data_IF_265506871679
#
_entry.id   IF_265506871679
#
_cell.length_a   1.000
_cell.length_b   1.000
_cell.length_c   1.000
_cell.angle_alpha   90.00
_cell.angle_beta   90.00
_cell.angle_gamma   90.00
#
_symmetry.space_group_name_H-M   'P 1'
#
loop_
_entity.id
_entity.type
_entity.pdbx_description
1 polymer ?
#
# COMPACT_ATOMS: atom_id res chain seq x y z
N UNK A 1 -14.56 -1.23 27.24
CA UNK A 1 -14.78 -1.76 26.17
C UNK A 1 -14.37 -1.35 24.87
N UNK A 2 -13.41 -0.77 23.67
CA UNK A 2 -13.18 -0.07 23.00
C UNK A 2 -15.08 -0.33 22.38
N UNK A 3 -15.19 1.00 21.70
CA UNK A 3 -16.71 1.06 20.62
C UNK A 3 -15.94 1.16 19.14
N UNK A 4 -16.52 -0.22 18.15
CA UNK A 4 -16.19 -0.16 16.96
C UNK A 4 -17.24 1.08 16.11
N UNK A 5 -16.99 2.08 15.20
CA UNK A 5 -17.56 2.71 14.14
C UNK A 5 -16.99 2.39 13.03
N UNK A 6 -17.41 2.71 11.94
CA UNK A 6 -17.73 2.66 10.70
C UNK A 6 -16.93 4.58 10.10
N UNK A 7 -15.83 4.75 9.59
CA UNK A 7 -15.30 5.62 9.31
C UNK A 7 -16.50 6.81 7.77
N UNK A 8 -16.85 7.76 8.02
CA UNK A 8 -17.65 8.00 7.16
C UNK A 8 -16.40 9.12 5.87
N UNK A 9 -16.32 8.41 4.86
CA UNK A 9 -15.50 8.96 4.28
C UNK A 9 -15.77 10.44 3.55
N UNK A 10 -16.96 11.01 3.76
CA UNK A 10 -17.49 12.11 3.78
C UNK A 10 -17.23 13.19 4.55
N UNK A 11 -17.00 12.80 5.66
CA UNK A 11 -16.60 13.88 6.72
C UNK A 11 -14.60 13.99 6.50
N UNK A 12 -14.59 15.09 6.34
CA UNK A 12 -13.27 16.13 6.39
C UNK A 12 -12.67 15.48 7.89
N UNK A 13 -13.06 15.93 9.02
CA UNK A 13 -12.77 16.32 10.26
C UNK A 13 -12.68 14.54 10.56
N UNK A 14 -13.39 13.61 10.40
CA UNK A 14 -12.96 12.41 11.26
C UNK A 14 -12.35 11.73 10.04
N UNK A 15 -12.20 12.16 8.64
CA UNK A 15 -10.77 11.60 7.86
C UNK A 15 -9.86 11.89 8.22
N UNK A 16 -9.36 13.17 8.83
CA UNK A 16 -7.98 13.96 9.84
C UNK A 16 -8.03 13.04 10.80
N UNK A 17 -9.20 13.02 11.64
CA UNK A 17 -8.67 12.05 12.79
C UNK A 17 -7.77 11.09 12.82
N UNK A 18 -8.65 9.73 11.62
CA UNK A 18 -8.14 8.77 11.33
C UNK A 18 -6.78 8.93 10.97
N UNK A 19 -6.43 9.82 9.87
CA UNK A 19 -4.84 9.79 8.97
C UNK A 19 -3.92 10.09 10.32
N UNK A 20 -4.17 11.07 11.21
CA UNK A 20 -3.51 11.28 12.66
C UNK A 20 -3.00 10.20 13.73
N UNK A 21 -4.26 8.97 13.95
CA UNK A 21 -4.04 7.67 13.89
C UNK A 21 -2.89 7.42 13.38
N UNK A 22 -3.80 7.23 12.03
CA UNK A 22 -2.96 6.02 11.19
C UNK A 22 -0.93 6.71 11.09
N UNK A 23 -0.62 8.01 11.16
CA UNK A 23 0.57 8.70 11.36
C UNK A 23 1.51 8.03 12.91
N UNK A 24 0.66 8.13 13.51
CA UNK A 24 1.05 7.96 15.25
C UNK A 24 1.37 6.44 15.14
N UNK A 25 0.35 5.33 14.72
CA UNK A 25 0.34 4.21 15.12
C UNK A 25 1.44 3.37 14.27
N UNK A 26 2.85 2.58 15.16
CA UNK A 26 3.80 2.43 14.40
C UNK A 26 3.57 1.23 13.76
N UNK A 27 2.15 0.75 13.57
CA UNK A 27 1.52 -1.00 12.88
C UNK A 27 0.49 -0.57 11.59
N UNK A 28 0.38 0.44 11.36
CA UNK A 28 -0.14 1.47 10.34
C UNK A 28 0.87 1.90 9.94
N UNK A 29 0.62 1.38 8.21
CA UNK A 29 1.24 1.51 6.73
C UNK A 29 0.48 2.74 5.91
N UNK A 30 1.21 2.68 4.89
CA UNK A 30 0.59 3.66 3.98
C UNK A 30 -0.78 3.69 3.37
N UNK A 31 -1.02 2.46 3.65
CA UNK A 31 -2.38 1.65 2.85
C UNK A 31 -3.62 1.66 3.87
N UNK A 32 -2.84 2.02 5.22
CA UNK A 32 -4.04 2.39 6.11
C UNK A 32 -4.58 3.81 6.17
N UNK A 33 -4.52 4.71 4.83
CA UNK A 33 -4.86 5.85 4.84
C UNK A 33 -6.49 6.08 4.39
N UNK A 34 -6.87 6.83 5.23
CA UNK A 34 -8.52 7.07 4.79
C UNK A 34 -8.41 7.42 3.33
N UNK A 35 -7.87 7.86 2.24
CA UNK A 35 -7.60 8.31 0.82
C UNK A 35 -7.91 6.80 -0.18
N UNK A 36 -7.56 6.19 0.58
CA UNK A 36 -8.21 4.66 0.06
C UNK A 36 -9.59 4.77 -0.03
N UNK A 37 -9.73 4.64 1.33
CA UNK A 37 -11.61 4.53 0.76
C UNK A 37 -12.08 5.22 -0.59
N UNK A 38 -11.87 6.34 -0.33
CA UNK A 38 -12.35 7.02 -1.92
C UNK A 38 -12.11 6.63 -3.17
N UNK A 39 -10.72 5.68 -2.66
CA UNK A 39 -10.50 5.19 -4.62
C UNK A 39 -10.94 3.69 -4.50
N UNK A 40 -11.12 3.16 -3.47
CA UNK A 40 -11.63 1.77 -3.69
C UNK A 40 -13.31 1.58 -4.31
N UNK A 41 -14.18 2.77 -3.50
CA UNK A 41 -14.97 3.55 -3.99
C UNK A 41 -15.77 4.00 -5.03
N UNK A 42 -14.37 5.33 -5.62
CA UNK A 42 -14.65 5.91 -6.55
C UNK A 42 -14.51 5.36 -8.35
N UNK A 43 -13.03 4.25 -8.02
CA UNK A 43 -12.72 3.95 -8.76
C UNK A 43 -12.58 2.43 -9.18
N UNK A 44 -12.39 1.77 -8.37
CA UNK A 44 -13.08 0.15 -8.34
C UNK A 44 -14.96 -0.43 -8.06
N UNK A 45 -15.22 0.75 -7.19
CA UNK A 45 -16.95 0.73 -7.04
C UNK A 45 -16.84 -0.40 -6.14
N UNK A 46 -16.15 -0.73 -5.27
CA UNK A 46 -16.23 -1.58 -3.76
C UNK A 46 -16.92 -1.20 -2.78
N UNK A 47 -17.93 -1.67 -2.26
CA UNK A 47 -18.49 -1.16 -0.68
C UNK A 47 -16.93 -1.50 -0.12
N UNK A 48 -17.23 -0.26 0.96
CA UNK A 48 -16.14 -0.35 1.75
C UNK A 48 -16.30 0.20 3.46
N UNK A 49 -15.88 -0.64 4.11
CA UNK A 49 -16.25 -1.10 5.51
C UNK A 49 -14.86 -0.75 6.37
N UNK A 50 -14.60 1.08 6.40
CA UNK A 50 -13.27 1.11 7.52
C UNK A 50 -13.55 1.66 8.63
N UNK A 51 -12.96 0.04 9.77
CA UNK A 51 -13.70 0.33 10.88
C UNK A 51 -12.36 0.76 11.81
N UNK A 52 -12.94 2.00 13.02
CA UNK A 52 -12.21 2.54 13.90
C UNK A 52 -12.97 1.69 15.57
N UNK A 53 -11.45 1.64 16.30
CA UNK A 53 -12.05 1.33 17.42
C UNK A 53 -11.97 2.71 18.04
N UNK A 54 -12.62 2.88 19.14
CA UNK A 54 -12.48 4.22 20.08
C UNK A 54 -12.38 3.95 21.60
N UNK A 55 -11.69 4.55 22.48
CA UNK A 55 -11.91 4.84 23.58
C UNK A 55 -13.65 5.29 23.82
N UNK A 56 -14.43 4.05 24.84
CA UNK A 56 -15.15 4.70 25.49
C UNK A 56 -15.23 6.22 26.17
N UNK A 57 -15.96 7.58 25.47
CA UNK A 57 -16.13 8.93 25.97
C UNK A 57 -17.03 8.40 27.20
N UNK A 58 -16.04 8.77 28.34
CA UNK A 58 -16.74 8.36 29.99
C UNK A 58 -16.81 9.72 29.92
N UNK A 59 -18.40 9.88 29.98
CA UNK A 59 -18.76 11.26 30.35
C UNK A 59 -18.55 11.40 32.22
N UNK A 60 -17.50 11.50 32.09
CA UNK A 60 -16.95 11.81 34.22
C UNK A 60 -16.88 13.32 33.94
N UNK A 61 -18.31 14.08 34.22
CA UNK A 61 -18.39 14.77 35.22
C UNK A 61 -18.35 14.59 36.05
N UNK A 62 -17.93 14.07 37.16
CA UNK A 62 -17.92 14.13 38.59
C UNK A 62 -17.60 15.65 39.24
N UNK A 63 -18.71 15.96 39.54
CA UNK A 63 -18.42 16.94 40.33
C UNK A 63 -18.08 17.19 41.94
N UNK A 64 -16.42 17.22 42.14
CA UNK A 64 -16.58 17.24 43.29
C UNK A 64 -15.87 18.93 43.91
N UNK A 65 -16.82 19.78 44.24
CA UNK A 65 -16.68 21.34 44.62
C UNK A 65 -15.72 20.85 46.30
N UNK A 66 -14.32 21.52 46.21
CA UNK A 66 -14.14 21.37 47.84
C UNK A 66 -13.20 23.09 47.16
N UNK A 67 -13.99 24.09 47.63
CA UNK A 67 -13.02 25.25 48.18
C UNK A 67 -11.94 24.94 49.03
N UNK A 68 -10.51 25.47 48.33
CA UNK A 68 -9.86 26.44 49.32
C UNK A 68 -8.76 26.88 48.34
N UNK A 69 -8.04 28.28 49.00
CA UNK A 69 -8.03 29.72 48.41
C UNK A 69 -6.43 29.31 48.34
N UNK A 70 -5.52 30.09 47.41
CA UNK A 70 -4.02 30.04 47.59
C UNK A 70 -3.80 30.55 46.67
N UNK A 71 -3.21 32.16 46.41
CA UNK A 71 -2.63 32.89 45.28
C UNK A 71 -0.92 32.17 45.34
N UNK A 72 -1.04 32.04 44.16
CA UNK A 72 0.42 32.97 43.32
C UNK A 72 1.22 32.29 42.13
N UNK A 73 1.28 33.00 41.26
CA UNK A 73 2.38 33.37 40.60
C UNK A 73 2.81 32.29 39.45
N UNK A 74 2.94 32.81 38.00
CA UNK A 74 3.81 32.94 37.12
C UNK A 74 4.79 31.35 36.61
N UNK A 75 4.28 31.13 35.61
CA UNK A 75 4.69 31.25 34.31
C UNK A 75 4.42 30.43 33.08
N UNK A 76 4.37 30.81 32.17
CA UNK A 76 4.21 30.42 30.56
C UNK A 76 4.63 29.11 30.39
N UNK A 77 4.31 27.84 30.05
CA UNK A 77 4.80 26.86 29.58
C UNK A 77 4.01 26.29 28.45
N UNK A 78 3.87 26.72 26.73
CA UNK A 78 3.01 26.11 26.10
C UNK A 78 2.77 24.78 25.92
N UNK A 79 1.93 23.89 26.43
CA UNK A 79 1.53 22.80 26.15
C UNK A 79 -0.18 23.05 24.73
N UNK A 80 0.59 22.69 23.57
CA UNK A 80 -0.31 22.47 22.55
C UNK A 80 -1.36 21.05 22.68
N UNK A 81 -2.11 21.01 23.51
CA UNK A 81 -3.03 19.79 24.01
C UNK A 81 -3.93 20.17 22.75
N UNK A 82 -3.84 19.04 22.00
CA UNK A 82 -5.41 18.90 20.99
C UNK A 82 -6.57 18.87 21.88
N UNK A 83 -7.29 19.95 21.97
CA UNK A 83 -8.71 20.27 22.68
C UNK A 83 -9.47 19.65 21.15
N UNK A 84 -9.62 17.92 21.17
CA UNK A 84 -10.44 17.46 20.76
C UNK A 84 -10.98 16.22 21.46
N UNK A 85 -11.73 16.52 22.42
CA UNK A 85 -12.58 15.85 23.22
C UNK A 85 -14.73 16.11 22.66
N UNK A 86 -14.78 15.88 21.82
CA UNK A 86 -16.07 16.11 21.34
C UNK A 86 -16.36 14.66 21.38
N UNK A 87 -17.71 14.65 21.60
CA UNK A 87 -18.56 13.26 22.10
C UNK A 87 -17.87 11.71 21.75
N UNK A 88 -17.13 11.78 20.64
CA UNK A 88 -16.33 10.45 20.06
C UNK A 88 -15.43 10.63 21.37
N UNK A 89 -15.19 9.34 21.54
CA UNK A 89 -13.49 8.76 22.56
C UNK A 89 -12.44 8.95 21.59
N UNK A 90 -11.25 9.02 21.67
CA UNK A 90 -10.16 8.98 21.09
C UNK A 90 -9.67 7.36 20.08
N UNK A 91 -9.20 7.66 18.99
CA UNK A 91 -9.64 6.47 17.98
C UNK A 91 -7.81 5.66 18.61
N UNK A 92 -8.32 4.53 18.99
CA UNK A 92 -6.93 3.16 19.82
C UNK A 92 -6.67 2.48 18.39
N UNK A 93 -8.12 1.98 17.11
CA UNK A 93 -7.25 1.45 16.20
C UNK A 93 -7.96 1.39 15.07
N UNK A 94 -7.23 0.89 13.64
CA UNK A 94 -8.00 1.05 12.21
C UNK A 94 -8.17 -0.44 11.82
N UNK A 95 -8.81 -0.62 11.12
CA UNK A 95 -9.15 -1.50 9.98
C UNK A 95 -9.66 -1.01 8.69
N UNK A 96 -9.12 -1.21 7.72
CA UNK A 96 -9.64 -0.84 6.18
C UNK A 96 -10.21 -2.18 5.70
N UNK A 97 -11.41 -2.22 5.10
CA UNK A 97 -11.87 -3.65 4.59
C UNK A 97 -12.87 -2.97 3.41
N UNK A 98 -12.56 -3.97 2.24
CA UNK A 98 -13.18 -3.61 0.86
C UNK A 98 -13.91 -5.20 0.83
N UNK A 99 -15.70 -4.61 0.15
CA UNK A 99 -16.22 -6.09 0.05
C UNK A 99 -15.81 -6.35 -1.58
N UNK A 100 -15.43 -7.05 -2.15
CA UNK A 100 -14.95 -7.92 -3.52
C UNK A 100 -15.75 -8.94 -3.88
N UNK A 101 -17.18 -8.23 -4.31
CA UNK A 101 -18.16 -9.33 -4.43
C UNK A 101 -18.08 -9.36 -5.97
N UNK A 102 -17.83 -10.52 -6.84
CA UNK A 102 -17.44 -10.98 -8.19
C UNK A 102 -17.80 -12.32 -8.11
N UNK A 103 -18.91 -12.42 -9.56
CA UNK A 103 -19.42 -13.83 -9.88
C UNK A 103 -18.07 -14.50 -10.95
N UNK A 104 -17.27 -14.21 -10.91
CA UNK A 104 -16.06 -15.13 -11.22
C UNK A 104 -14.53 -15.08 -10.48
N UNK A 105 -14.63 -14.30 -9.16
CA UNK A 105 -13.55 -13.98 -8.60
C UNK A 105 -13.92 -14.32 -7.14
N UNK A 106 -15.17 -14.72 -7.22
CA UNK A 106 -15.88 -15.21 -5.70
C UNK A 106 -16.04 -13.69 -4.50
N UNK A 107 -17.05 -14.06 -3.37
CA UNK A 107 -17.17 -12.77 -2.87
C UNK A 107 -16.12 -13.03 -1.61
N UNK A 108 -15.51 -11.83 -0.98
CA UNK A 108 -14.72 -11.50 0.05
C UNK A 108 -14.37 -10.53 0.33
N UNK A 109 -14.80 -10.51 1.86
CA UNK A 109 -14.44 -9.25 2.49
C UNK A 109 -12.38 -8.96 2.89
N UNK A 110 -11.93 -8.28 2.30
CA UNK A 110 -10.50 -7.76 2.31
C UNK A 110 -9.91 -7.05 2.93
N UNK A 111 -9.15 -6.72 3.88
CA UNK A 111 -8.28 -5.40 4.24
C UNK A 111 -7.64 -4.74 3.24
N UNK A 112 -7.98 -4.10 2.87
CA UNK A 112 -7.60 -3.42 1.08
C UNK A 112 -6.97 -4.17 0.05
N UNK A 113 -8.12 -4.10 -0.95
CA UNK A 113 -7.60 -4.59 -2.50
C UNK A 113 -6.62 -3.84 -2.66
N UNK A 114 -5.84 -4.53 -3.37
CA UNK A 114 -4.61 -4.14 -4.12
C UNK A 114 -3.31 -3.40 -3.43
N UNK A 115 -3.27 -3.21 -2.40
CA UNK A 115 -2.35 -3.19 -0.73
C UNK A 115 -1.57 -4.67 -0.82
N UNK A 116 -0.36 -4.28 -0.34
CA UNK A 116 0.84 -5.39 -0.36
C UNK A 116 0.59 -6.00 1.95
N UNK A 117 -0.39 -4.83 2.28
CA UNK A 117 -0.48 -5.05 3.81
C UNK A 117 -1.46 -4.15 4.02
N UNK A 118 -2.04 -4.40 4.96
CA UNK A 118 -3.05 -3.90 5.83
C UNK A 118 -4.48 -4.70 6.73
N UNK A 119 -3.67 -5.11 7.25
CA UNK A 119 -4.52 -5.93 8.78
C UNK A 119 -5.02 -4.66 9.62
N UNK A 120 -5.09 -5.28 10.73
CA UNK A 120 -5.46 -4.79 12.27
C UNK A 120 -4.35 -3.71 12.30
N UNK A 121 -4.49 -2.20 12.51
CA UNK A 121 -3.53 -1.30 13.17
C UNK A 121 -4.24 -0.71 14.69
N UNK A 122 -3.78 -1.00 15.70
CA UNK A 122 -3.97 -0.60 16.87
C UNK A 122 -3.21 -0.56 18.07
N UNK A 123 -3.20 0.30 18.70
CA UNK A 123 -2.50 0.80 19.89
C UNK A 123 -1.99 -0.67 21.06
N UNK A 124 -3.53 -1.20 21.05
CA UNK A 124 -3.87 -2.04 22.51
C UNK A 124 -4.14 -3.60 21.56
N UNK A 125 -4.40 -4.52 22.56
CA UNK A 125 -4.76 -5.75 21.82
C UNK A 125 -6.23 -5.77 22.35
N UNK A 126 -6.99 -5.27 23.24
CA UNK A 126 -8.59 -4.50 23.25
C UNK A 126 -8.94 -4.38 22.27
N UNK A 127 -8.45 -3.20 21.50
CA UNK A 127 -9.01 -2.40 20.16
C UNK A 127 -8.95 -3.41 19.02
N UNK A 128 -7.51 -3.94 18.95
CA UNK A 128 -7.53 -5.32 17.85
C UNK A 128 -8.55 -6.01 17.61
N UNK A 129 -8.60 -6.57 18.98
CA UNK A 129 -9.65 -7.78 19.11
C UNK A 129 -10.95 -7.55 18.61
N UNK A 130 -11.58 -6.11 19.45
CA UNK A 130 -13.05 -5.95 18.70
C UNK A 130 -12.93 -4.91 17.33
N UNK A 131 -12.14 -4.48 16.55
CA UNK A 131 -11.88 -4.37 15.29
C UNK A 131 -11.83 -6.33 14.64
N UNK A 132 -11.33 -6.95 14.81
CA UNK A 132 -11.13 -8.13 14.33
C UNK A 132 -12.93 -8.63 14.10
N UNK A 133 -13.42 -8.82 15.70
CA UNK A 133 -15.04 -9.43 15.61
C UNK A 133 -15.51 -8.79 14.87
N UNK A 134 -15.75 -6.88 15.12
CA UNK A 134 -16.38 -6.21 13.91
C UNK A 134 -16.41 -6.34 12.71
N UNK A 135 -15.26 -7.45 12.62
CA UNK A 135 -14.59 -7.64 11.10
C UNK A 135 -15.57 -9.01 10.63
N UNK A 136 -15.47 -10.09 10.99
CA UNK A 136 -15.60 -11.24 11.49
C UNK A 136 -17.50 -11.55 11.20
N UNK A 137 -18.06 -10.38 12.56
CA UNK A 137 -19.54 -10.36 12.09
C UNK A 137 -20.08 -9.53 10.94
N UNK A 138 -18.96 -8.64 10.39
CA UNK A 138 -19.58 -7.71 9.03
C UNK A 138 -19.43 -8.86 7.90
N UNK A 139 -18.33 -9.89 8.25
CA UNK A 139 -18.34 -10.94 7.43
C UNK A 139 -19.35 -11.93 6.85
N UNK A 140 -19.81 -12.25 8.23
CA UNK A 140 -20.86 -12.81 7.93
C UNK A 140 -21.96 -12.14 7.87
N UNK A 141 -22.59 -10.94 8.06
CA UNK A 141 -23.57 -10.27 7.74
C UNK A 141 -23.78 -9.99 5.91
N UNK A 142 -22.67 -10.23 5.21
CA UNK A 142 -22.30 -10.30 3.78
C UNK A 142 -22.59 -10.97 3.46
N UNK A 143 -22.15 -12.36 3.92
CA UNK A 143 -22.24 -13.40 3.53
C UNK A 143 -21.29 -13.84 2.51
N UNK A 144 -20.22 -13.63 3.08
CA UNK A 144 -18.87 -13.69 2.36
C UNK A 144 -18.01 -15.24 2.15
N UNK A 145 -17.02 -15.75 1.18
CA UNK A 145 -16.95 -16.62 1.59
C UNK A 145 -16.11 -16.92 2.43
N UNK A 146 -15.34 -15.55 2.79
CA UNK A 146 -14.04 -15.58 3.59
C UNK A 146 -13.95 -13.91 4.04
N UNK A 147 -12.96 -14.24 4.70
CA UNK A 147 -12.53 -12.77 5.38
C UNK A 147 -10.62 -12.73 5.30
N UNK A 148 -10.34 -12.20 4.47
CA UNK A 148 -8.67 -11.90 4.44
C UNK A 148 -8.04 -10.56 4.83
N UNK A 149 -7.21 -11.06 5.92
CA UNK A 149 -6.40 -9.81 6.50
C UNK A 149 -5.18 -9.71 5.90
N UNK A 150 -4.54 -9.12 5.53
CA UNK A 150 -3.08 -8.80 5.09
C UNK A 150 -2.46 -8.37 5.84
N UNK A 151 -1.52 -8.71 6.64
CA UNK A 151 -0.33 -8.90 7.82
C UNK A 151 0.64 -8.66 7.66
N UNK A 152 1.79 -8.05 8.14
CA UNK A 152 3.14 -8.01 8.02
C UNK A 152 3.70 -9.28 9.10
N UNK A 153 2.77 -9.19 9.60
CA UNK A 153 3.28 -10.62 11.25
C UNK A 153 2.36 -11.30 11.08
N UNK A 154 2.61 -12.45 11.19
CA UNK A 154 1.25 -13.80 11.51
C UNK A 154 0.75 -13.16 13.16
N UNK A 155 -0.48 -13.05 12.79
CA UNK A 155 -1.65 -12.36 13.99
C UNK A 155 -2.21 -13.49 14.51
N UNK A 156 -2.47 -14.85 13.76
CA UNK A 156 -3.80 -15.73 13.75
C UNK A 156 -3.10 -17.18 13.50
N UNK A 157 -2.33 -17.86 14.28
CA UNK A 157 -1.53 -19.10 14.04
C UNK A 157 -2.59 -19.95 13.95
N UNK A 158 -3.55 -20.24 13.85
CA UNK A 158 -4.85 -21.22 13.83
C UNK A 158 -5.59 -21.15 12.82
N UNK A 159 -5.41 -20.13 11.78
CA UNK A 159 -6.09 -19.39 10.44
C UNK A 159 -5.40 -20.08 9.49
N UNK A 160 -5.72 -20.39 8.56
CA UNK A 160 -5.45 -21.13 7.48
C UNK A 160 -4.33 -19.70 6.69
N UNK A 161 -3.94 -19.53 6.51
CA UNK A 161 -2.83 -18.51 5.84
C UNK A 161 -1.43 -18.94 4.32
N UNK A 162 -1.79 -17.85 3.58
CA UNK A 162 -0.71 -17.76 2.27
C UNK A 162 0.67 -17.26 2.94
N UNK A 163 1.39 -17.87 2.52
CA UNK A 163 2.81 -17.10 2.59
C UNK A 163 3.70 -17.08 0.92
N UNK A 164 3.11 -16.88 0.44
CA UNK A 164 3.20 -17.18 -1.15
C UNK A 164 3.87 -15.62 -1.22
N UNK A 165 3.38 -15.05 -0.80
CA UNK A 165 4.09 -13.52 -1.01
C UNK A 165 5.38 -13.02 0.21
N UNK A 166 6.28 -12.21 -0.58
CA UNK A 166 7.16 -11.75 0.16
C UNK A 166 7.18 -10.44 0.66
N UNK A 167 7.35 -9.42 1.50
CA UNK A 167 8.33 -7.80 1.02
C UNK A 167 9.70 -7.85 1.04
N UNK A 168 10.34 -6.85 0.75
CA UNK A 168 12.03 -6.24 0.97
C UNK A 168 12.14 -5.04 0.90
N UNK A 169 12.34 -4.91 2.17
CA UNK A 169 12.59 -3.88 3.30
C UNK A 169 14.16 -3.55 3.84
N UNK A 170 14.88 -2.35 3.42
CA UNK A 170 15.89 -2.07 3.44
C UNK A 170 16.54 -0.70 4.29
N UNK A 171 17.14 -0.64 5.23
CA UNK A 171 17.46 0.70 5.64
C UNK A 171 18.00 1.80 3.74
N UNK A 172 18.02 3.10 4.10
CA UNK A 172 18.26 4.03 3.60
C UNK A 172 19.29 4.41 4.31
N UNK A 173 20.97 4.33 4.23
CA UNK A 173 22.20 5.23 4.42
C UNK A 173 22.27 6.81 4.19
N UNK A 174 22.43 7.07 5.80
CA UNK A 174 22.52 8.81 5.38
C UNK A 174 23.35 9.02 4.19
N UNK A 175 24.04 8.62 3.69
CA UNK A 175 25.10 9.34 2.44
C UNK A 175 24.85 8.14 1.73
N UNK A 176 24.84 9.02 0.42
CA UNK A 176 24.72 8.61 -0.79
C UNK A 176 26.06 7.22 -1.80
N UNK A 177 27.06 7.94 -1.15
CA UNK A 177 27.90 6.94 -1.42
C UNK A 177 27.90 5.60 -0.70
N UNK A 178 27.70 5.77 0.44
CA UNK A 178 27.20 4.36 1.52
C UNK A 178 26.56 3.74 0.82
N UNK A 179 25.12 4.33 0.24
CA UNK A 179 24.36 3.56 -0.43
C UNK A 179 24.47 2.91 -1.95
N UNK A 180 25.32 3.43 -2.35
CA UNK A 180 25.65 2.77 -3.67
C UNK A 180 26.93 1.92 -3.33
N UNK A 181 27.59 2.38 -2.31
CA UNK A 181 27.93 0.71 -1.77
C UNK A 181 27.71 -0.14 -1.38
N UNK A 182 26.34 -0.09 -0.80
CA UNK A 182 26.12 -1.31 -0.28
C UNK A 182 24.78 -1.98 -1.05
N UNK A 183 24.73 -1.79 -2.18
CA UNK A 183 24.42 -2.59 -3.65
C UNK A 183 25.19 -3.43 -3.87
N UNK A 184 24.83 -4.41 -4.61
CA UNK A 184 26.26 -5.81 -4.69
C UNK A 184 26.41 -5.35 -5.75
N UNK A 185 28.02 -6.01 -6.07
CA UNK A 185 28.99 -5.47 -7.03
C UNK A 185 28.39 -5.45 -8.62
N UNK A 186 27.31 -6.61 -8.79
CA UNK A 186 26.66 -7.00 -9.93
C UNK A 186 25.84 -5.85 -10.16
N UNK A 187 25.05 -5.44 -9.75
CA UNK A 187 23.44 -4.59 -10.02
C UNK A 187 24.30 -3.18 -9.93
N UNK A 188 25.29 -2.61 -8.56
CA UNK A 188 26.22 -1.53 -8.74
C UNK A 188 26.84 -1.39 -10.03
N UNK A 189 27.08 -2.15 -10.98
CA UNK A 189 27.82 -1.83 -12.09
C UNK A 189 26.80 -1.70 -13.06
N UNK A 190 25.93 -2.61 -13.29
CA UNK A 190 24.33 -2.27 -13.92
C UNK A 190 23.94 -0.88 -13.58
N UNK A 191 23.98 0.06 -12.30
CA UNK A 191 23.96 1.18 -12.04
C UNK A 191 24.28 1.88 -12.69
N UNK A 192 25.92 1.91 -12.77
CA UNK A 192 27.04 2.65 -13.05
C UNK A 192 27.14 2.55 -14.87
N UNK A 193 26.58 1.47 -15.29
CA UNK A 193 26.29 1.35 -16.65
C UNK A 193 25.32 2.49 -16.86
N UNK A 194 23.79 2.93 -16.18
CA UNK A 194 22.84 3.66 -16.39
C UNK A 194 23.71 4.94 -16.69
N UNK A 195 24.31 5.35 -15.74
CA UNK A 195 24.85 6.40 -15.50
C UNK A 195 26.01 6.73 -16.77
N UNK A 196 26.78 6.18 -17.16
CA UNK A 196 27.53 5.91 -18.27
C UNK A 196 26.81 6.12 -19.40
N UNK A 197 25.75 5.39 -19.87
CA UNK A 197 24.54 5.68 -20.77
C UNK A 197 23.93 6.81 -21.08
N UNK A 198 24.28 8.06 -19.97
CA UNK A 198 23.54 9.00 -19.88
C UNK A 198 22.00 9.30 -19.52
N UNK A 199 21.39 8.14 -18.94
CA UNK A 199 20.25 7.91 -18.48
C UNK A 199 20.04 9.51 -17.35
N UNK A 200 18.66 9.83 -17.69
CA UNK A 200 18.32 10.94 -16.93
C UNK A 200 17.14 10.39 -16.34
N UNK A 201 17.13 11.23 -14.77
CA UNK A 201 15.58 11.15 -14.37
C UNK A 201 14.94 12.20 -13.81
N UNK A 202 13.41 12.39 -14.17
CA UNK A 202 12.93 13.39 -13.39
C UNK A 202 11.46 13.18 -12.86
N UNK A 203 10.98 14.01 -11.91
CA UNK A 203 9.80 13.69 -11.41
C UNK A 203 9.00 14.29 -12.16
N UNK A 204 7.64 13.44 -12.61
CA UNK A 204 6.73 13.71 -13.54
C UNK A 204 5.06 14.30 -12.88
N UNK A 205 4.26 15.18 -13.59
CA UNK A 205 3.48 16.02 -12.79
C UNK A 205 2.60 15.50 -12.94
N UNK A 206 2.36 14.71 -14.00
CA UNK A 206 1.28 13.51 -14.94
C UNK A 206 1.30 12.20 -14.30
N UNK A 207 0.69 11.61 -14.55
CA UNK A 207 0.78 9.73 -14.45
C UNK A 207 1.18 9.10 -16.31
N UNK A 208 1.23 10.25 -17.34
CA UNK A 208 0.94 10.17 -18.52
C UNK A 208 2.10 8.76 -19.28
N UNK A 209 3.45 9.40 -18.74
CA UNK A 209 4.79 8.79 -19.30
C UNK A 209 4.47 6.88 -18.98
N UNK A 210 4.39 7.70 -17.61
CA UNK A 210 4.23 6.33 -16.29
C UNK A 210 3.37 5.08 -17.03
N UNK A 211 2.09 5.75 -17.41
CA UNK A 211 1.15 5.00 -18.01
C UNK A 211 1.19 4.23 -19.53
N UNK A 212 2.28 4.92 -19.75
CA UNK A 212 2.10 4.36 -21.55
C UNK A 212 3.25 3.20 -21.10
N UNK A 213 4.36 3.51 -20.26
CA UNK A 213 5.29 2.07 -19.72
C UNK A 213 5.13 1.18 -19.00
N UNK A 214 4.02 1.73 -18.26
CA UNK A 214 3.23 0.66 -17.34
C UNK A 214 2.35 -0.38 -18.50
N UNK A 215 1.58 0.17 -18.80
CA UNK A 215 0.22 -0.52 -19.69
C UNK A 215 1.18 -1.72 -20.96
N UNK A 216 2.19 -1.10 -21.37
CA UNK A 216 2.75 -1.75 -22.56
C UNK A 216 3.70 -2.87 -21.50
N UNK A 217 4.40 -2.77 -20.71
CA UNK A 217 5.09 -3.60 -19.61
C UNK A 217 4.15 -4.98 -19.30
N UNK A 218 2.67 -4.43 -18.57
CA UNK A 218 1.86 -5.50 -17.70
C UNK A 218 1.21 -6.40 -19.10
N UNK A 219 1.02 -5.86 -20.40
CA UNK A 219 0.37 -6.03 -21.32
C UNK A 219 1.58 -7.51 -21.74
N UNK A 220 2.87 -7.16 -21.87
CA UNK A 220 4.21 -7.80 -22.70
C UNK A 220 3.84 -9.24 -21.57
N UNK A 221 3.75 -9.28 -20.31
CA UNK A 221 3.65 -10.24 -19.27
C UNK A 221 2.16 -10.74 -19.02
N UNK A 222 1.12 -10.01 -20.51
CA UNK A 222 0.32 -10.92 -20.56
C UNK A 222 -0.82 -10.90 -19.02
N UNK A 223 -1.12 -9.77 -18.06
CA UNK A 223 -1.21 -8.89 -17.02
C UNK A 223 -2.09 -8.18 -17.29
N UNK A 224 -3.26 -7.68 -17.43
CA UNK A 224 -4.28 -7.10 -17.34
C UNK A 224 -3.92 -5.51 -16.79
N UNK A 225 -3.98 -4.35 -17.24
CA UNK A 225 -3.35 -3.12 -16.99
C UNK A 225 -4.42 -2.74 -16.22
N UNK A 226 -4.14 -1.69 -14.87
CA UNK A 226 -4.81 -1.02 -14.19
C UNK A 226 -5.50 0.10 -14.79
N UNK A 227 -6.83 1.34 -14.80
CA UNK A 227 -6.66 2.12 -15.35
C UNK A 227 -6.34 3.35 -15.18
N UNK A 228 -5.99 4.39 -16.45
CA UNK A 228 -5.22 5.34 -16.47
C UNK A 228 -5.95 6.11 -14.82
N UNK A 229 -7.54 5.88 -15.04
CA UNK A 229 -7.73 7.07 -13.94
C UNK A 229 -7.48 6.31 -12.97
N UNK A 230 -7.13 5.28 -12.52
CA UNK A 230 -6.48 4.43 -11.01
C UNK A 230 -5.46 5.99 -10.68
N UNK A 231 -4.32 5.46 -11.67
CA UNK A 231 -2.90 6.56 -11.15
C UNK A 231 -3.54 8.10 -11.11
N UNK A 232 -4.03 8.56 -11.68
CA UNK A 232 -4.72 10.01 -11.81
C UNK A 232 -5.45 9.87 -10.07
N UNK A 233 -6.28 8.79 -9.80
CA UNK A 233 -6.75 9.50 -8.33
C UNK A 233 -5.84 9.06 -7.03
N UNK A 234 -5.05 8.07 -7.67
CA UNK A 234 -3.78 8.23 -6.62
C UNK A 234 -2.72 9.71 -6.70
N UNK A 235 -2.97 9.87 -7.41
CA UNK A 235 -1.57 11.16 -7.34
C UNK A 235 -2.45 12.37 -6.98
N UNK A 236 -4.38 12.60 -7.70
CA UNK A 236 -4.97 13.63 -6.82
C UNK A 236 -4.79 12.80 -5.11
N UNK A 237 -5.17 11.95 -4.77
CA UNK A 237 -5.51 11.95 -3.21
C UNK A 237 -4.46 12.29 -2.14
N UNK A 238 -3.39 11.67 -2.78
CA UNK A 238 -2.08 11.41 -1.90
C UNK A 238 -1.14 12.55 -1.87
N UNK A 239 -1.40 13.40 -3.33
CA UNK A 239 -0.76 15.04 -3.49
C UNK A 239 1.22 14.67 -3.42
N UNK A 240 2.01 15.33 -2.55
CA UNK A 240 3.08 14.98 -3.00
C UNK A 240 3.75 13.90 -2.32
N UNK A 241 2.06 12.81 -1.43
CA UNK A 241 2.84 11.72 -1.07
C UNK A 241 2.75 10.57 -1.97
N UNK A 242 2.13 10.71 -3.60
CA UNK A 242 2.38 9.98 -4.47
C UNK A 242 3.20 9.79 -5.72
N UNK A 243 4.35 9.69 -6.01
CA UNK A 243 5.52 10.57 -7.12
C UNK A 243 5.58 9.69 -8.20
N UNK A 244 5.64 10.38 -9.44
CA UNK A 244 5.85 9.41 -10.48
C UNK A 244 7.48 10.02 -11.11
N UNK A 245 8.39 8.70 -10.58
CA UNK A 245 9.83 9.22 -11.41
C UNK A 245 10.14 8.34 -12.78
N UNK A 246 10.37 8.87 -13.92
CA UNK A 246 10.65 8.84 -15.18
C UNK A 246 11.86 8.69 -15.71
N UNK A 247 12.70 7.44 -16.09
CA UNK A 247 13.65 7.64 -16.61
C UNK A 247 13.79 7.65 -18.40
N UNK A 248 14.80 8.86 -18.70
CA UNK A 248 14.72 8.79 -20.20
C UNK A 248 16.13 8.64 -20.70
N UNK A 249 16.32 8.44 -21.91
CA UNK A 249 17.81 7.85 -22.52
C UNK A 249 18.39 9.21 -23.21
N UNK A 250 19.68 9.28 -24.02
CA UNK A 250 20.20 10.47 -24.18
C UNK A 250 19.79 11.29 -25.27
N UNK A 251 18.82 10.34 -26.11
CA UNK A 251 17.89 11.18 -27.49
C UNK A 251 16.42 11.39 -26.67
N UNK A 252 16.05 11.05 -25.47
CA UNK A 252 14.96 11.57 -25.39
C UNK A 252 14.08 10.46 -24.74
N UNK A 253 14.50 9.16 -25.20
CA UNK A 253 13.51 8.26 -25.28
C UNK A 253 13.03 7.62 -23.95
N UNK A 254 11.55 7.18 -23.90
CA UNK A 254 10.94 7.06 -23.20
C UNK A 254 11.34 5.64 -22.27
N UNK A 255 12.14 5.39 -21.17
CA UNK A 255 12.65 3.64 -20.81
C UNK A 255 12.07 3.26 -19.95
N UNK A 256 11.49 4.18 -18.70
CA UNK A 256 11.75 2.84 -17.13
C UNK A 256 11.03 4.58 -16.62
N UNK A 257 9.76 3.76 -15.99
CA UNK A 257 9.07 4.91 -15.07
C UNK A 257 8.90 3.77 -13.88
N UNK A 258 8.40 4.61 -12.42
CA UNK A 258 7.55 4.08 -11.43
C UNK A 258 7.03 5.29 -10.71
N UNK A 259 5.98 5.09 -9.92
CA UNK A 259 5.61 5.16 -9.30
C UNK A 259 5.07 5.22 -8.13
N UNK A 260 5.79 5.53 -7.22
CA UNK A 260 6.19 5.49 -5.37
C UNK A 260 5.29 6.11 -4.31
N UNK A 261 4.91 5.51 -3.52
CA UNK A 261 4.33 6.12 -2.29
C UNK A 261 5.55 6.36 -0.79
N UNK A 262 4.71 7.97 -0.37
CA UNK A 262 5.69 7.67 0.78
C UNK A 262 4.67 8.09 2.21
N UNK A 263 5.26 7.53 2.97
CA UNK A 263 5.13 7.44 4.41
C UNK A 263 5.93 7.56 5.66
N UNK A 264 5.89 8.22 6.02
CA UNK A 264 6.76 9.04 7.19
C UNK A 264 7.91 8.97 7.07
N UNK A 265 9.46 8.13 6.93
CA UNK A 265 10.22 7.56 6.46
C UNK A 265 10.86 6.88 5.74
N UNK A 266 9.32 6.40 5.11
CA UNK A 266 9.73 5.42 4.41
C UNK A 266 9.17 5.87 2.61
N UNK A 267 10.09 5.04 1.34
CA UNK A 267 9.48 5.46 0.06
C UNK A 267 9.24 3.95 -0.13
N UNK A 268 7.67 3.74 -0.82
CA UNK A 268 7.85 2.46 -1.07
C UNK A 268 7.08 2.53 -3.29
N UNK A 269 8.14 2.30 -3.61
CA UNK A 269 8.22 2.68 -5.13
C UNK A 269 6.98 1.07 -6.07
N UNK A 270 6.13 1.19 -5.92
CA UNK A 270 5.07 0.21 -6.01
C UNK A 270 4.31 -0.33 -6.86
N UNK A 271 4.68 0.41 -8.59
CA UNK A 271 4.18 0.81 -9.50
C UNK A 271 5.09 0.70 -10.27
N UNK A 272 5.40 0.04 -11.29
CA UNK A 272 6.19 0.13 -12.26
C UNK A 272 6.45 -0.16 -13.95
N UNK A 273 6.80 0.42 -14.91
CA UNK A 273 6.95 0.43 -15.97
C UNK A 273 8.10 0.49 -16.70
N UNK A 274 9.08 -0.65 -17.95
CA UNK A 274 9.76 -0.44 -18.49
C UNK A 274 9.55 -0.98 -20.29
N UNK A 275 10.19 0.48 -20.47
CA UNK A 275 10.25 -0.35 -22.14
C UNK A 275 11.43 -1.27 -22.28
N UNK A 276 11.05 -1.86 -23.67
CA UNK A 276 11.79 -2.94 -23.99
C UNK A 276 13.57 -2.65 -23.98
N UNK A 277 13.91 -1.70 -24.47
CA UNK A 277 15.04 -0.94 -24.52
C UNK A 277 16.14 -0.84 -23.14
N UNK A 278 15.03 -0.66 -22.16
CA UNK A 278 15.32 -0.22 -20.80
C UNK A 278 16.55 -1.07 -20.19
N UNK A 279 16.46 -2.79 -20.51
CA UNK A 279 17.11 -3.48 -20.12
C UNK A 279 18.48 -3.41 -20.57
N UNK A 280 18.80 -3.22 -22.07
CA UNK A 280 20.46 -3.24 -23.04
C UNK A 280 20.57 -1.54 -21.90
N UNK A 281 20.06 -0.57 -21.79
CA UNK A 281 20.72 0.44 -21.06
C UNK A 281 20.58 0.76 -19.77
N UNK A 282 20.10 -0.49 -18.96
CA UNK A 282 20.63 -1.14 -17.30
C UNK A 282 19.46 0.47 -16.77
N UNK A 283 18.28 0.60 -17.52
CA UNK A 283 17.39 1.80 -17.09
C UNK A 283 16.36 1.16 -15.75
N UNK A 284 16.22 0.02 -16.10
CA UNK A 284 15.34 -0.18 -14.55
C UNK A 284 16.68 -0.23 -13.05
N UNK A 285 17.75 -0.97 -13.23
CA UNK A 285 18.92 -0.60 -11.89
C UNK A 285 19.10 1.13 -11.97
N UNK A 286 18.89 1.69 -12.72
CA UNK A 286 19.60 3.15 -12.66
C UNK A 286 18.13 4.27 -12.20
N UNK A 287 16.82 3.62 -12.60
CA UNK A 287 15.59 4.22 -11.90
C UNK A 287 15.34 4.11 -10.34
N UNK A 288 15.73 2.59 -9.98
CA UNK A 288 15.20 2.71 -8.52
C UNK A 288 16.88 2.77 -7.46
N UNK A 289 18.19 3.31 -7.98
CA UNK A 289 19.30 3.97 -7.99
C UNK A 289 18.50 5.79 -7.90
N UNK A 290 18.07 6.21 -8.70
CA UNK A 290 17.51 7.65 -8.79
C UNK A 290 16.97 7.66 -7.41
N UNK A 291 15.68 7.20 -7.48
CA UNK A 291 14.86 6.73 -6.40
C UNK A 291 15.50 6.77 -4.90
N UNK A 292 15.95 6.14 -4.77
CA UNK A 292 17.16 5.80 -3.61
C UNK A 292 18.27 7.26 -2.87
N UNK A 293 18.68 7.21 -4.20
CA UNK A 293 19.29 8.48 -4.40
C UNK A 293 18.79 9.85 -3.54
N UNK A 294 17.26 10.25 -4.26
CA UNK A 294 16.33 11.22 -3.66
C UNK A 294 15.84 10.87 -2.53
N UNK A 295 15.49 9.87 -2.34
CA UNK A 295 15.18 9.41 -0.77
C UNK A 295 16.15 9.84 0.43
N UNK A 296 17.17 9.18 0.20
CA UNK A 296 18.23 9.59 0.80
C UNK A 296 18.55 11.42 1.31
N UNK A 297 18.57 12.09 -0.04
CA UNK A 297 18.54 13.11 0.21
C UNK A 297 17.29 13.95 1.24
N UNK A 298 16.36 13.40 0.76
CA UNK A 298 14.80 13.91 1.31
C UNK A 298 15.05 12.98 3.21
N UNK A 299 16.17 12.48 3.79
CA UNK A 299 16.25 11.61 4.70
C UNK A 299 15.30 11.11 4.85
N UNK A 300 14.53 10.22 4.28
CA UNK A 300 14.05 8.94 4.50
C UNK A 300 15.05 7.76 4.74
N UNK A 301 14.92 7.10 5.20
CA UNK A 301 15.71 5.88 6.58
C UNK A 301 15.22 4.48 5.78
N UNK A 302 13.59 3.62 5.25
CA UNK A 302 13.67 2.73 4.94
C UNK A 302 13.05 2.76 3.78
N UNK A 303 13.80 1.83 2.76
CA UNK A 303 13.43 1.50 1.12
C UNK A 303 12.68 0.25 1.31
N UNK A 304 11.20 0.28 0.73
CA UNK A 304 10.56 -0.67 0.88
C UNK A 304 9.79 -1.44 -0.76
N UNK A 305 10.72 -2.01 -1.05
CA UNK A 305 9.97 -2.80 -2.76
C UNK A 305 8.47 -3.06 -2.88
N UNK A 306 8.10 -3.06 -1.57
CA UNK A 306 6.59 -3.64 -1.75
C UNK A 306 6.81 -5.42 -1.82
N UNK A 307 5.64 -6.10 -2.07
CA UNK A 307 4.84 -7.55 -2.68
C UNK A 307 5.99 -8.01 -3.83
N UNK A 308 6.26 -9.09 -3.69
CA UNK A 308 6.68 -9.91 -5.05
C UNK A 308 6.40 -11.22 -4.69
N UNK A 309 6.16 -12.20 -5.66
CA UNK A 309 5.48 -13.26 -5.26
C UNK A 309 7.43 -14.21 -5.42
N UNK A 310 7.17 -15.08 -4.17
CA UNK A 310 8.86 -16.03 -4.42
C UNK A 310 8.42 -16.98 -5.72
N UNK A 311 9.51 -17.14 -5.73
CA UNK A 311 10.27 -17.73 -7.49
C UNK A 311 10.00 -16.81 -8.75
N UNK A 312 9.45 -15.64 -8.49
CA UNK A 312 9.40 -14.77 -9.99
C UNK A 312 10.78 -14.11 -10.07
N UNK A 313 10.81 -13.15 -11.51
CA UNK A 313 11.95 -12.60 -12.01
C UNK A 313 11.77 -10.96 -11.02
N UNK A 314 10.73 -10.53 -10.61
CA UNK A 314 10.63 -8.83 -9.75
C UNK A 314 11.50 -9.60 -7.97
N UNK A 315 10.79 -11.23 -7.77
CA UNK A 315 11.67 -11.24 -6.68
C UNK A 315 13.54 -11.29 -6.59
N UNK A 316 13.73 -11.92 -7.54
CA UNK A 316 15.10 -12.49 -8.28
C UNK A 316 15.79 -11.17 -8.22
N UNK A 317 15.23 -10.25 -8.96
CA UNK A 317 15.51 -8.63 -9.01
C UNK A 317 16.01 -7.85 -7.51
N UNK A 318 14.96 -8.13 -6.79
CA UNK A 318 14.99 -7.46 -5.23
C UNK A 318 16.30 -7.87 -4.72
N UNK A 319 16.18 -9.45 -4.23
CA UNK A 319 17.13 -10.63 -3.92
C UNK A 319 18.71 -9.62 -4.41
N UNK A 320 18.67 -10.17 -6.13
CA UNK A 320 20.25 -9.28 -6.17
C UNK A 320 20.45 -7.96 -6.29
N UNK A 321 19.28 -7.32 -5.46
CA UNK A 321 19.84 -5.71 -4.96
C UNK A 321 20.16 -5.61 -3.60
N UNK A 322 20.15 -6.86 -2.70
CA UNK A 322 20.55 -7.35 -1.33
C UNK A 322 19.70 -6.65 -0.51
N UNK A 323 18.44 -7.18 -0.74
CA UNK A 323 17.19 -6.78 -0.08
C UNK A 323 17.28 -8.56 0.21
N UNK A 324 16.75 -8.45 1.63
CA UNK A 324 16.20 -9.66 2.35
C UNK A 324 14.84 -10.20 2.51
N UNK A 325 14.34 -11.43 1.52
CA UNK A 325 12.68 -11.72 1.95
C UNK A 325 11.99 -11.67 3.27
N UNK A 326 10.81 -10.67 3.31
CA UNK A 326 10.41 -10.52 4.61
C UNK A 326 8.97 -11.47 3.96
N UNK A 327 8.35 -12.32 4.42
CA UNK A 327 7.03 -13.58 4.35
C UNK A 327 6.13 -12.33 4.95
N UNK A 328 5.12 -12.37 3.94
CA UNK A 328 4.26 -11.64 4.26
C UNK A 328 2.61 -12.76 4.60
N UNK A 329 1.69 -12.74 5.93
CA UNK A 329 0.79 -13.56 6.30
C UNK A 329 -0.52 -13.22 5.89
N UNK A 330 -1.25 -13.65 4.33
CA UNK A 330 -2.06 -13.12 4.46
C UNK A 330 -3.38 -14.55 4.72
N UNK A 331 -4.05 -13.66 6.13
CA UNK A 331 -4.81 -15.18 6.96
C UNK A 331 -6.23 -15.09 6.67
N UNK A 332 -6.57 -16.16 7.02
CA UNK A 332 -8.19 -16.29 6.08
C UNK A 332 -8.83 -16.83 6.77
N UNK A 333 -9.92 -15.49 7.58
CA UNK A 333 -11.22 -16.83 8.18
C UNK A 333 -11.74 -17.08 6.70
N UNK A 334 -12.21 -18.54 6.81
CA UNK A 334 -13.38 -18.92 5.83
C UNK A 334 -14.82 -19.33 6.60
N UNK A 335 -15.82 -19.29 5.40
CA UNK A 335 -17.39 -19.36 5.93
C UNK A 335 -18.18 -20.34 5.00
N UNK A 336 -17.45 -20.09 3.61
CA UNK A 336 -18.51 -20.78 3.15
C UNK A 336 -17.74 -21.74 1.96
N UNK A 337 -16.51 -21.93 2.35
CA UNK A 337 -15.40 -22.52 1.41
C UNK A 337 -14.52 -23.40 2.44
N UNK A 338 -14.11 -24.44 2.29
CA UNK A 338 -12.80 -25.50 2.48
C UNK A 338 -11.52 -24.67 2.54
N UNK A 339 -11.34 -24.31 1.52
CA UNK A 339 -9.77 -23.90 1.22
C UNK A 339 -9.89 -22.40 1.14
N UNK A 340 -7.78 -22.34 0.99
CA UNK A 340 -7.43 -20.54 0.88
C UNK A 340 -7.94 -20.68 -0.79
N UNK A 341 -7.86 -19.24 -1.35
CA UNK A 341 -8.19 -18.95 -2.90
C UNK A 341 -6.93 -18.94 -3.11
N UNK A 342 -6.90 -20.25 -4.22
CA UNK A 342 -5.87 -20.27 -5.28
C UNK A 342 -5.89 -19.93 -6.53
N UNK A 343 -4.81 -18.13 -6.34
CA UNK A 343 -4.64 -17.57 -7.35
C UNK A 343 -3.33 -17.86 -7.93
N UNK A 344 -3.19 -19.13 -8.26
CA UNK A 344 -1.61 -18.99 -8.98
C UNK A 344 -1.59 -18.93 -10.32
N UNK A 345 -0.76 -18.33 -11.15
CA UNK A 345 -0.62 -18.21 -12.26
C UNK A 345 -0.47 -19.64 -12.96
N UNK A 346 0.54 -20.52 -12.29
CA UNK A 346 0.58 -21.56 -13.11
C UNK A 346 -0.81 -22.93 -13.47
N UNK A 347 -1.48 -22.38 -12.93
CA UNK A 347 -2.86 -23.25 -13.48
C UNK A 347 -3.10 -23.01 -14.69
N UNK A 348 -3.50 -23.96 -15.60
CA UNK A 348 -3.50 -23.83 -16.85
C UNK A 348 -4.80 -23.29 -17.47
N UNK A 349 -5.21 -23.18 -16.46
CA UNK A 349 -6.42 -21.67 -16.73
C UNK A 349 -6.28 -20.42 -16.64
N UNK A 350 -5.10 -20.14 -15.85
CA UNK A 350 -4.74 -18.67 -15.76
C UNK A 350 -3.43 -18.70 -17.09
N UNK A 351 -2.59 -19.70 -17.62
CA UNK A 351 -1.71 -19.55 -18.32
C UNK A 351 -2.78 -19.08 -20.00
N UNK A 352 -3.79 -19.83 -19.93
CA UNK A 352 -4.65 -19.94 -21.61
C UNK A 352 -5.43 -18.16 -21.45
N UNK A 353 -5.52 -17.41 -20.07
CA UNK A 353 -6.01 -16.74 -20.25
C UNK A 353 -4.34 -15.39 -20.60
N UNK A 354 -3.34 -15.79 -20.13
CA UNK A 354 -2.71 -14.82 -19.82
C UNK A 354 -1.61 -14.96 -21.44
N UNK A 355 -1.71 -15.69 -22.09
CA UNK A 355 -1.55 -16.42 -23.87
C UNK A 355 -2.49 -15.33 -24.60
N UNK A 356 -3.56 -15.76 -24.35
CA UNK A 356 -4.96 -14.83 -25.16
C UNK A 356 -4.91 -13.40 -24.88
N UNK A 357 -4.40 -12.85 -23.56
CA UNK A 357 -4.39 -11.69 -23.61
C UNK A 357 -2.88 -10.96 -24.32
N UNK A 358 -1.95 -11.47 -24.53
CA UNK A 358 -1.04 -10.75 -24.88
C UNK A 358 -0.99 -10.99 -26.18
N UNK A 359 -2.10 -11.54 -27.09
CA UNK A 359 -2.10 -11.36 -28.45
C UNK A 359 -3.41 -10.38 -29.14
N UNK A 360 -3.80 -9.72 -27.46
CA UNK A 360 -5.01 -8.36 -27.72
C UNK A 360 -3.74 -7.49 -28.46
N UNK A 361 -4.58 -6.47 -29.30
CA UNK A 361 -4.10 -5.06 -29.23
C UNK A 361 -4.31 -4.41 -27.63
N UNK A 362 -2.99 -3.79 -27.97
CA UNK A 362 -2.79 -2.95 -26.34
C UNK A 362 -4.15 -1.71 -25.72
N UNK A 363 -4.30 -1.38 -27.32
CA UNK A 363 -5.55 -0.51 -26.96
C UNK A 363 -7.15 -1.60 -26.40
N UNK A 364 -7.24 -2.16 -26.75
CA UNK A 364 -8.31 -3.59 -26.29
C UNK A 364 -7.77 -3.96 -24.98
N UNK A 365 -6.75 -4.38 -24.68
CA UNK A 365 -6.30 -4.57 -23.53
C UNK A 365 -6.31 -3.58 -22.46
N UNK A 366 -6.17 -2.49 -23.03
CA UNK A 366 -6.06 -1.33 -22.03
C UNK A 366 -7.51 -0.79 -21.70
N UNK A 367 -8.61 -1.05 -22.70
CA UNK A 367 -9.80 -1.10 -22.50
C UNK A 367 -10.61 -1.94 -21.66
N UNK A 368 -10.06 -3.43 -21.80
CA UNK A 368 -10.65 -4.46 -21.03
C UNK A 368 -10.27 -4.62 -19.23
N UNK A 369 -8.59 -4.21 -19.40
CA UNK A 369 -8.13 -4.04 -18.44
C UNK A 369 -8.62 -4.03 -16.98
N UNK A 370 -9.46 -2.68 -17.18
CA UNK A 370 -9.71 -2.23 -15.81
C UNK A 370 -11.27 -3.46 -15.18
N UNK A 371 -11.48 -3.84 -16.15
CA UNK A 371 -13.38 -4.41 -16.14
C UNK A 371 -12.42 -5.61 -15.24
N UNK A 372 -11.60 -6.12 -15.89
CA UNK A 372 -11.12 -7.56 -15.05
C UNK A 372 -10.35 -7.52 -13.80
N UNK A 373 -9.32 -6.18 -13.94
CA UNK A 373 -8.49 -5.96 -12.62
C UNK A 373 -9.58 -5.89 -11.59
N UNK A 374 -10.49 -5.26 -11.76
CA UNK A 374 -11.03 -4.67 -10.65
C UNK A 374 -11.74 -5.73 -9.02
N UNK A 375 -11.90 -6.33 -9.86
CA UNK A 375 -12.39 -7.66 -9.11
C UNK A 375 -11.44 -8.83 -8.79
N UNK A 376 -9.81 -8.56 -8.87
CA UNK A 376 -8.80 -9.42 -8.79
C UNK A 376 -7.78 -9.16 -7.53
N UNK A 377 -8.45 -7.97 -6.81
CA UNK A 377 -8.09 -7.95 -5.56
C UNK A 377 -7.12 -8.20 -4.88
#
# INVERSE_FOLDING_TARGET
MPVVERLNAEDARECHSWDNFVMACPQATFFHRAGWQRIMRKVFRHDTYYLMARTNGGANGGANGGENGGANGGTQGGANGDANGGAHGRITGVLPLAHVNSRLFGNALTSLPFAAYGGVAAEDAASAAALEQAAQALAQQLGVQHLELRNLTRQHPDWPAQDLYVTFRKAILPDEEANMLAIPRKQRAMVRKGIKNGLKSEIDSSVDRFFSLYASNVHRHGTPALSKRYFQALQKEFGSDCEVLTVTGPQGQLLSSVLSFYFRDEVLPYYAGDDEAARDLAANDFKYWELMRRSCARGLKVFDYGRSKQGTGPYAFKKNWGFEPQTLHYEYQLYKRDTVPQNNPANPKYQLMIKTWRRLPVGVANWLGPHVVRNLG
#
